data_IF_642305976208
#
_entry.id   IF_642305976208
#
_cell.length_a   1.000
_cell.length_b   1.000
_cell.length_c   1.000
_cell.angle_alpha   90.00
_cell.angle_beta   90.00
_cell.angle_gamma   90.00
#
_symmetry.space_group_name_H-M   'P 1'
#
loop_
_entity.id
_entity.type
_entity.pdbx_description
1 polymer ?
#
# COMPACT_ATOMS: atom_id res chain seq x y z
N UNK A 1 15.84 -6.87 -14.67
CA UNK A 1 15.67 -5.56 -15.08
C UNK A 1 16.33 -4.73 -14.31
N UNK A 2 16.17 -4.54 -12.98
CA UNK A 2 16.48 -2.86 -12.12
C UNK A 2 18.21 -2.94 -12.74
N UNK A 3 19.05 -4.00 -12.89
CA UNK A 3 20.59 -3.75 -13.23
C UNK A 3 20.68 -2.94 -13.93
N UNK A 4 20.08 -3.43 -15.20
CA UNK A 4 20.20 -2.95 -16.80
C UNK A 4 19.71 -1.43 -16.21
N UNK A 5 18.74 -1.15 -15.71
CA UNK A 5 17.70 -0.09 -15.37
C UNK A 5 18.94 1.12 -14.95
N UNK A 6 19.49 0.46 -13.70
CA UNK A 6 20.43 1.51 -13.32
C UNK A 6 21.61 1.56 -13.98
N UNK A 7 22.00 0.35 -14.45
CA UNK A 7 23.45 0.72 -15.88
C UNK A 7 22.60 2.11 -17.20
N UNK A 8 21.64 2.01 -17.77
CA UNK A 8 21.05 2.79 -18.76
C UNK A 8 21.27 4.51 -18.31
N UNK A 9 20.79 4.47 -16.84
CA UNK A 9 20.68 5.82 -16.22
C UNK A 9 22.05 6.00 -15.72
N UNK A 10 23.22 6.04 -15.73
CA UNK A 10 24.38 5.88 -15.60
C UNK A 10 25.17 6.48 -16.64
N UNK A 11 24.61 5.64 -17.87
CA UNK A 11 25.07 5.96 -19.18
C UNK A 11 24.57 7.05 -19.78
N UNK A 12 23.71 7.40 -19.45
CA UNK A 12 22.65 8.83 -19.81
C UNK A 12 21.85 8.40 -20.98
N UNK A 13 21.13 7.35 -21.09
CA UNK A 13 20.59 6.59 -22.57
C UNK A 13 19.11 6.50 -22.31
N UNK A 14 18.60 7.79 -22.19
CA UNK A 14 17.28 8.11 -22.10
C UNK A 14 16.50 7.18 -22.35
N UNK A 15 16.47 7.05 -23.41
CA UNK A 15 15.83 6.10 -24.35
C UNK A 15 15.31 4.47 -24.23
N UNK A 16 16.70 4.31 -23.73
CA UNK A 16 16.84 2.87 -23.13
C UNK A 16 16.20 2.53 -21.59
N UNK A 17 16.41 3.61 -20.84
CA UNK A 17 16.09 3.49 -19.35
C UNK A 17 14.40 4.02 -19.30
N UNK A 18 13.70 4.99 -20.51
CA UNK A 18 12.33 5.24 -20.65
C UNK A 18 11.43 4.11 -21.21
N UNK A 19 12.21 3.14 -22.03
CA UNK A 19 11.68 2.29 -22.93
C UNK A 19 11.39 0.65 -21.67
N UNK A 20 12.33 0.67 -20.88
CA UNK A 20 12.63 -0.27 -19.69
C UNK A 20 11.82 0.12 -18.26
N UNK A 21 11.51 1.04 -17.99
CA UNK A 21 10.44 1.68 -17.39
C UNK A 21 9.01 1.34 -17.63
N UNK A 22 8.81 1.92 -18.62
CA UNK A 22 7.45 1.33 -19.34
C UNK A 22 7.29 -0.26 -19.75
N UNK A 23 8.40 -1.31 -19.87
CA UNK A 23 7.55 -2.40 -20.04
C UNK A 23 7.75 -2.92 -18.88
N UNK A 24 8.48 -2.32 -17.48
CA UNK A 24 8.20 -2.79 -16.17
C UNK A 24 6.84 -2.41 -15.51
N UNK A 25 6.52 -1.42 -15.65
CA UNK A 25 5.31 -0.66 -15.53
C UNK A 25 4.14 -1.86 -15.83
N UNK A 26 4.39 -1.87 -17.43
CA UNK A 26 2.91 -2.71 -18.31
C UNK A 26 3.04 -4.24 -17.54
N UNK A 27 4.69 -5.07 -17.16
CA UNK A 27 4.50 -5.99 -16.66
C UNK A 27 3.73 -6.24 -15.26
N UNK A 28 4.19 -5.15 -14.22
CA UNK A 28 3.71 -5.41 -13.23
C UNK A 28 2.50 -4.59 -13.19
N UNK A 29 1.80 -3.99 -13.58
CA UNK A 29 0.06 -3.25 -13.62
C UNK A 29 -0.64 -3.83 -13.14
N UNK A 30 -1.00 -5.07 -13.77
CA UNK A 30 -2.12 -5.82 -13.05
C UNK A 30 -1.63 -6.72 -12.23
N UNK A 31 -0.21 -7.68 -11.95
CA UNK A 31 0.12 -8.46 -11.08
C UNK A 31 0.64 -7.56 -9.66
N UNK A 32 1.31 -6.85 -9.43
CA UNK A 32 1.66 -5.74 -8.69
C UNK A 32 1.57 -4.20 -8.70
N UNK A 33 0.26 -3.87 -8.78
CA UNK A 33 0.12 -2.17 -9.11
C UNK A 33 1.04 -1.79 -8.03
N UNK A 34 1.42 -1.73 -6.59
CA UNK A 34 1.89 -1.13 -5.97
C UNK A 34 3.82 -0.92 -6.28
N UNK A 35 4.09 -1.89 -6.67
CA UNK A 35 5.32 -2.14 -8.12
C UNK A 35 5.13 -1.28 -9.38
N UNK A 36 3.89 -1.25 -9.79
CA UNK A 36 3.63 -0.32 -10.84
C UNK A 36 3.85 0.79 -10.19
N UNK A 37 2.90 1.53 -9.44
CA UNK A 37 3.22 2.67 -8.80
C UNK A 37 4.82 3.44 -8.49
N UNK A 38 5.37 2.56 -8.07
CA UNK A 38 6.98 2.86 -7.61
C UNK A 38 7.34 2.71 -8.78
N UNK A 39 7.33 2.35 -9.55
CA UNK A 39 7.46 2.73 -11.10
C UNK A 39 7.23 3.95 -11.86
N UNK A 40 5.73 4.20 -11.67
CA UNK A 40 5.30 5.38 -12.23
C UNK A 40 6.24 6.50 -11.46
N UNK A 41 6.14 6.76 -10.48
CA UNK A 41 6.98 7.76 -9.47
C UNK A 41 8.06 7.66 -9.94
N UNK A 42 9.39 6.82 -9.97
CA UNK A 42 10.14 6.71 -11.08
C UNK A 42 10.43 7.57 -12.35
N UNK A 43 9.40 7.07 -12.86
CA UNK A 43 9.01 7.78 -14.45
C UNK A 43 9.34 9.34 -14.16
N UNK A 44 8.38 10.24 -13.03
CA UNK A 44 8.30 11.31 -12.77
C UNK A 44 9.55 11.68 -12.43
N UNK A 45 10.48 11.44 -11.58
CA UNK A 45 11.50 11.66 -10.72
C UNK A 45 13.16 11.59 -11.92
N UNK A 46 13.01 10.99 -12.71
CA UNK A 46 13.60 11.00 -14.00
C UNK A 46 13.29 11.35 -15.12
N UNK A 47 12.55 12.62 -15.10
CA UNK A 47 11.56 13.35 -16.18
C UNK A 47 10.95 12.40 -17.37
N UNK A 48 10.98 11.28 -17.30
CA UNK A 48 9.88 10.47 -18.49
C UNK A 48 9.07 10.21 -18.63
N UNK A 49 8.25 10.80 -17.19
CA UNK A 49 6.78 11.08 -17.34
C UNK A 49 6.51 12.08 -16.78
N UNK A 50 5.26 13.34 -17.24
CA UNK A 50 5.15 14.08 -16.42
C UNK A 50 3.65 14.14 -15.33
N UNK A 51 4.27 14.54 -14.16
CA UNK A 51 3.45 14.55 -13.20
C UNK A 51 2.16 14.32 -13.01
N UNK A 52 1.58 15.43 -14.54
CA UNK A 52 -0.14 15.14 -13.99
C UNK A 52 -0.62 14.04 -15.08
N UNK A 53 0.02 13.51 -15.68
CA UNK A 53 0.09 11.94 -16.33
C UNK A 53 0.40 10.51 -15.68
N UNK A 54 0.84 10.71 -14.09
CA UNK A 54 1.66 9.94 -13.59
C UNK A 54 0.07 9.95 -12.49
N UNK A 55 -0.45 11.43 -11.76
CA UNK A 55 -1.56 10.68 -11.42
C UNK A 55 -2.64 10.55 -11.85
N UNK A 56 -2.77 10.42 -13.12
CA UNK A 56 -3.75 9.85 -14.08
C UNK A 56 -3.39 8.48 -14.15
N UNK A 57 -2.14 7.89 -14.42
CA UNK A 57 -2.28 6.01 -14.57
C UNK A 57 -2.29 5.53 -13.38
N UNK A 58 -1.62 6.22 -11.72
CA UNK A 58 -1.89 5.89 -10.77
C UNK A 58 -3.13 5.74 -10.34
N UNK A 59 -4.09 6.59 -10.49
CA UNK A 59 -5.81 6.43 -10.42
C UNK A 59 -6.22 5.11 -11.13
N UNK A 60 -5.70 4.95 -11.99
CA UNK A 60 -5.71 3.76 -12.93
C UNK A 60 -5.39 2.32 -12.51
N UNK A 61 -4.40 2.03 -11.46
CA UNK A 61 -4.09 0.91 -10.94
C UNK A 61 -5.08 0.86 -9.41
N UNK A 62 -5.54 1.56 -9.05
CA UNK A 62 -6.43 1.62 -7.96
C UNK A 62 -8.02 1.48 -7.84
N UNK A 63 -8.37 2.29 -9.38
CA UNK A 63 -9.91 1.67 -9.60
C UNK A 63 -10.06 0.14 -9.35
N UNK A 64 -9.56 -0.84 -10.07
CA UNK A 64 -9.74 -2.29 -10.10
C UNK A 64 -10.19 -2.90 -8.41
N UNK A 65 -9.17 -1.95 -7.45
CA UNK A 65 -8.81 -2.99 -5.64
C UNK A 65 -9.96 -1.94 -5.05
N UNK A 66 -10.86 -0.88 -5.80
CA UNK A 66 -11.66 -0.38 -4.81
C UNK A 66 -12.99 -1.08 -4.87
N UNK A 67 -13.20 -2.20 -4.59
CA UNK A 67 -14.52 -2.78 -4.03
C UNK A 67 -15.57 -1.68 -3.85
N UNK A 68 -16.79 -1.96 -4.37
CA UNK A 68 -18.05 -0.78 -3.84
C UNK A 68 -18.19 -0.75 -2.75
N UNK A 69 -17.40 0.41 -1.29
CA UNK A 69 -17.65 0.29 -0.47
C UNK A 69 -19.35 0.93 -0.26
N UNK A 70 -20.14 -0.44 0.49
CA UNK A 70 -21.58 -0.51 0.58
C UNK A 70 -22.06 0.93 1.66
N UNK A 71 -22.80 1.30 1.37
CA UNK A 71 -23.10 2.57 2.23
C UNK A 71 -24.00 2.63 3.14
N UNK A 72 -23.52 3.40 4.21
CA UNK A 72 -23.98 3.26 5.64
C UNK A 72 -22.61 2.55 6.43
N UNK A 73 -21.52 1.66 5.73
CA UNK A 73 -20.52 1.43 6.94
C UNK A 73 -19.85 2.81 7.29
N UNK A 74 -19.59 3.68 6.53
CA UNK A 74 -19.03 5.06 6.63
C UNK A 74 -19.58 5.11 8.35
N UNK A 75 -20.88 5.23 8.41
CA UNK A 75 -22.11 5.56 9.84
C UNK A 75 -21.57 4.86 10.97
N UNK A 76 -21.49 3.65 10.61
CA UNK A 76 -21.05 1.99 11.69
C UNK A 76 -19.44 1.94 12.19
N UNK A 77 -18.37 2.80 11.09
CA UNK A 77 -17.55 3.14 11.72
C UNK A 77 -17.47 3.93 12.39
N UNK A 78 -18.11 5.48 12.42
CA UNK A 78 -17.73 6.41 13.19
C UNK A 78 -19.01 6.12 14.37
N UNK A 79 -20.04 4.97 14.50
CA UNK A 79 -20.71 4.53 15.81
C UNK A 79 -19.83 4.25 16.55
N UNK A 80 -19.10 3.52 16.05
CA UNK A 80 -17.75 3.07 17.38
C UNK A 80 -17.40 0.99 16.90
N UNK A 81 -18.40 0.88 15.88
CA UNK A 81 -17.94 -0.62 15.56
C UNK A 81 -16.48 -1.64 15.29
N UNK A 82 -16.37 -2.17 16.46
CA UNK A 82 -14.78 -2.62 16.59
C UNK A 82 -14.44 -3.27 15.06
N UNK A 83 -13.46 -2.83 14.64
CA UNK A 83 -12.38 -3.61 13.40
C UNK A 83 -10.99 -3.21 13.53
N UNK A 84 -10.80 -4.29 13.24
CA UNK A 84 -9.07 -4.22 13.63
C UNK A 84 -7.90 -4.58 12.59
N UNK A 85 -7.61 -3.53 12.10
CA UNK A 85 -6.18 -3.10 10.64
C UNK A 85 -5.29 -3.41 11.12
N UNK A 86 -4.58 -4.18 10.04
CA UNK A 86 -2.75 -4.27 10.47
C UNK A 86 -2.41 -3.65 9.24
N UNK A 87 -1.33 -2.48 9.75
CA UNK A 87 -0.62 -1.77 8.47
C UNK A 87 0.82 -2.36 8.79
N UNK A 88 1.31 -2.67 7.54
CA UNK A 88 2.35 -3.45 7.28
C UNK A 88 3.44 -2.43 6.47
N UNK A 89 4.57 -2.33 6.58
CA UNK A 89 5.50 -1.38 5.31
C UNK A 89 5.83 0.04 6.29
N UNK A 90 6.60 0.82 5.99
CA UNK A 90 7.16 2.14 5.66
C UNK A 90 8.21 1.77 7.04
N UNK A 91 9.31 2.79 7.03
CA UNK A 91 10.31 2.92 7.81
C UNK A 91 10.28 3.79 8.81
N UNK A 92 11.21 4.20 9.56
CA UNK A 92 11.29 5.05 10.76
C UNK A 92 10.76 6.59 10.51
N UNK A 93 10.88 6.77 9.32
CA UNK A 93 10.06 8.28 8.47
C UNK A 93 8.45 8.29 8.81
N UNK A 94 8.08 6.88 8.40
CA UNK A 94 6.82 6.99 8.66
C UNK A 94 5.79 6.39 9.85
N UNK A 95 7.12 5.95 10.66
CA UNK A 95 6.51 5.49 12.29
C UNK A 95 6.41 6.61 13.51
N UNK A 96 7.07 7.52 13.02
CA UNK A 96 7.07 8.97 13.63
C UNK A 96 4.83 9.63 13.39
N UNK A 97 4.31 8.97 12.49
CA UNK A 97 3.17 9.15 12.13
C UNK A 97 2.52 8.39 13.03
N UNK A 98 3.30 7.28 13.54
CA UNK A 98 2.15 6.09 14.33
C UNK A 98 0.96 6.74 15.67
N UNK A 99 1.73 7.59 16.59
CA UNK A 99 0.99 8.36 17.01
C UNK A 99 -0.02 8.91 17.48
N UNK A 100 0.30 9.78 16.18
CA UNK A 100 -0.50 11.03 15.64
C UNK A 100 -1.28 10.19 15.15
N UNK A 101 -1.60 9.23 14.31
CA UNK A 101 -2.58 7.98 13.47
C UNK A 101 -3.36 7.81 14.45
N UNK A 102 -2.93 6.75 15.13
CA UNK A 102 -3.69 6.28 16.88
C UNK A 102 -4.71 7.33 17.21
N UNK A 103 -4.25 8.46 17.44
CA UNK A 103 -4.89 9.54 18.11
C UNK A 103 -6.10 10.11 17.21
N UNK A 104 -6.27 10.12 15.76
CA UNK A 104 -6.83 10.34 15.21
C UNK A 104 -7.95 9.52 14.80
N UNK A 105 -7.32 8.32 14.83
CA UNK A 105 -8.09 6.96 15.11
C UNK A 105 -9.15 6.75 16.33
N UNK A 106 -8.36 6.91 17.12
CA UNK A 106 -9.92 6.92 18.12
C UNK A 106 -10.58 8.14 18.82
N UNK A 107 -10.62 9.31 18.13
CA UNK A 107 -10.97 10.51 18.22
C UNK A 107 -12.26 9.96 17.27
N UNK A 108 -11.86 10.14 15.94
CA UNK A 108 -12.95 9.70 14.69
C UNK A 108 -13.42 8.64 14.83
N UNK A 109 -12.91 7.63 14.78
CA UNK A 109 -13.47 5.87 14.90
C UNK A 109 -13.24 5.25 16.32
N UNK A 110 -13.97 5.31 17.58
CA UNK A 110 -13.74 4.90 18.12
C UNK A 110 -13.02 3.00 18.61
N UNK A 111 -14.05 2.26 17.94
CA UNK A 111 -13.91 1.26 17.11
C UNK A 111 -12.97 0.48 16.64
N UNK A 112 -12.50 1.06 15.73
CA UNK A 112 -11.09 0.66 14.91
C UNK A 112 -9.57 0.68 15.42
N UNK A 113 -9.07 0.08 16.16
CA UNK A 113 -7.87 -0.53 16.57
C UNK A 113 -6.75 -0.54 15.54
N UNK A 114 -5.59 -0.84 15.38
CA UNK A 114 -4.52 -0.99 14.19
C UNK A 114 -2.92 -1.09 15.03
N UNK A 115 -2.65 -1.93 14.49
CA UNK A 115 -1.00 -2.50 14.60
C UNK A 115 -0.52 -1.98 13.56
N UNK A 116 0.56 -1.39 14.06
CA UNK A 116 1.64 -1.02 12.85
C UNK A 116 3.35 -2.33 12.80
N UNK A 117 3.56 -2.53 11.99
CA UNK A 117 4.46 -3.53 11.63
C UNK A 117 5.68 -2.57 10.80
N UNK A 118 6.31 -2.23 10.80
CA UNK A 118 7.28 -1.30 10.56
C UNK A 118 8.60 -2.19 9.84
N UNK A 119 8.26 -2.58 8.50
CA UNK A 119 9.42 -3.70 7.96
C UNK A 119 10.31 -3.01 7.60
N UNK A 120 10.54 -1.99 6.86
CA UNK A 120 11.94 -0.87 6.69
C UNK A 120 12.12 -2.15 5.25
N UNK A 121 13.42 -2.32 4.97
CA UNK A 121 14.55 -2.42 3.72
C UNK A 121 15.51 -3.66 4.49
N UNK A 122 14.70 -4.24 5.79
CA UNK A 122 15.29 -5.40 6.33
C UNK A 122 16.03 -6.57 5.16
N UNK A 123 17.20 -6.72 5.62
CA UNK A 123 17.26 -8.19 4.75
C UNK A 123 16.99 -9.46 5.07
N UNK A 124 16.64 -9.76 6.41
CA UNK A 124 15.74 -10.61 7.19
C UNK A 124 14.32 -11.19 7.05
N UNK A 125 13.81 -10.23 5.53
CA UNK A 125 12.65 -9.83 5.30
C UNK A 125 11.49 -11.40 5.22
N UNK A 126 12.50 -12.71 5.00
CA UNK A 126 12.14 -13.76 4.35
C UNK A 126 11.50 -14.30 5.86
N UNK A 127 11.81 -14.49 6.91
CA UNK A 127 11.77 -14.85 8.31
C UNK A 127 10.29 -13.82 8.88
N UNK A 128 9.95 -12.83 8.46
CA UNK A 128 8.73 -12.08 9.04
C UNK A 128 7.42 -12.27 8.11
N UNK A 129 7.81 -12.54 7.46
CA UNK A 129 6.41 -13.37 6.17
C UNK A 129 5.27 -13.66 7.13
N UNK A 130 5.88 -14.62 7.73
CA UNK A 130 4.79 -15.91 8.08
C UNK A 130 4.07 -15.14 9.32
N UNK A 131 5.20 -14.06 9.86
CA UNK A 131 4.40 -13.80 11.02
C UNK A 131 3.44 -12.67 10.96
N UNK A 132 3.45 -11.74 9.72
CA UNK A 132 2.93 -10.80 9.07
C UNK A 132 1.44 -11.24 8.56
N UNK A 133 1.58 -12.14 7.57
CA UNK A 133 0.89 -13.35 6.97
C UNK A 133 -0.37 -13.67 8.01
N UNK A 134 0.06 -14.09 8.92
CA UNK A 134 -0.59 -14.51 10.71
C UNK A 134 -1.22 -13.58 11.25
N UNK A 135 -0.88 -12.66 11.16
CA UNK A 135 -1.06 -11.38 12.27
C UNK A 135 -2.33 -10.81 11.00
N UNK A 136 -1.91 -10.64 9.87
CA UNK A 136 -2.47 -10.29 8.53
C UNK A 136 -4.25 -11.12 8.61
N UNK A 137 -4.07 -12.08 8.54
CA UNK A 137 -4.96 -13.16 8.46
C UNK A 137 -6.05 -13.15 9.80
N UNK A 138 -5.20 -12.57 10.86
CA UNK A 138 -6.11 -12.16 12.03
C UNK A 138 -7.15 -11.05 12.37
N UNK A 139 -6.43 -10.24 11.43
CA UNK A 139 -7.01 -8.71 11.34
C UNK A 139 -8.24 -8.87 10.04
N UNK A 140 -9.35 -7.83 10.30
CA UNK A 140 -10.20 -7.81 9.17
C UNK A 140 -9.79 -7.02 7.90
N UNK A 141 -8.96 -6.41 8.26
CA UNK A 141 -8.06 -5.91 6.91
C UNK A 141 -6.51 -5.52 6.59
N UNK A 142 -6.09 -5.57 5.94
CA UNK A 142 -4.95 -5.04 6.09
C UNK A 142 -4.31 -3.78 4.91
N UNK A 143 -3.61 -3.12 5.83
CA UNK A 143 -2.92 -1.84 4.80
C UNK A 143 -1.35 -2.11 4.48
N UNK A 144 -0.96 -1.96 3.10
CA UNK A 144 0.21 -2.44 2.57
C UNK A 144 0.79 -1.05 2.05
N UNK A 145 1.89 -0.62 2.75
CA UNK A 145 2.76 0.39 2.09
C UNK A 145 3.88 -0.18 1.50
N UNK A 146 3.62 0.68 0.56
CA UNK A 146 5.36 0.23 -0.40
C UNK A 146 6.55 0.32 -0.17
N UNK A 147 6.86 1.68 0.96
CA UNK A 147 8.06 1.66 1.70
C UNK A 147 8.84 0.12 2.30
N UNK A 148 9.13 -0.88 1.74
CA UNK A 148 9.79 -2.01 2.37
C UNK A 148 10.26 -2.63 0.84
N UNK A 149 11.05 -3.91 1.09
CA UNK A 149 11.29 -5.00 0.06
C UNK A 149 10.16 -5.03 -0.54
N UNK A 150 10.04 -5.44 -2.28
CA UNK A 150 8.92 -5.65 -2.95
C UNK A 150 8.88 -6.83 -2.68
N UNK A 151 9.82 -7.64 -2.70
CA UNK A 151 9.62 -9.27 -2.83
C UNK A 151 8.82 -9.99 -1.39
N UNK A 152 8.90 -8.48 0.04
CA UNK A 152 8.04 -8.91 1.10
C UNK A 152 6.94 -8.36 0.96
N UNK A 153 6.77 -7.35 0.11
CA UNK A 153 4.80 -6.98 -0.05
C UNK A 153 4.51 -8.07 -0.98
N UNK A 154 4.99 -8.38 -1.89
CA UNK A 154 4.31 -8.90 -2.39
C UNK A 154 3.93 -10.67 -2.32
N UNK A 155 4.90 -11.05 -1.38
CA UNK A 155 4.99 -12.53 -0.70
C UNK A 155 4.08 -12.51 0.29
N UNK A 156 3.92 -11.50 1.23
CA UNK A 156 2.64 -11.21 2.20
C UNK A 156 1.70 -10.83 1.55
N UNK A 157 1.38 -10.61 0.45
CA UNK A 157 -0.27 -10.15 -0.03
C UNK A 157 -0.68 -11.46 -0.67
N UNK A 158 0.52 -12.50 -1.37
CA UNK A 158 0.17 -13.76 -2.17
C UNK A 158 -0.55 -14.55 -1.19
N UNK A 159 -0.38 -14.76 0.16
CA UNK A 159 -0.45 -15.29 1.33
C UNK A 159 -1.68 -14.63 2.27
N UNK A 160 -2.15 -13.49 2.08
CA UNK A 160 -3.12 -13.31 2.93
C UNK A 160 -4.55 -13.67 2.47
N UNK A 161 -5.40 -13.98 2.93
CA UNK A 161 -6.59 -14.81 3.05
C UNK A 161 -7.80 -13.30 3.34
N UNK A 162 -7.12 -12.24 3.84
CA UNK A 162 -8.24 -10.80 4.37
C UNK A 162 -7.98 -10.03 3.08
N UNK A 163 -9.08 -9.12 3.07
CA UNK A 163 -9.05 -7.97 2.25
C UNK A 163 -7.41 -7.13 2.65
N UNK A 164 -7.11 -6.66 1.23
CA UNK A 164 -5.60 -5.36 1.98
C UNK A 164 -5.94 -4.19 0.49
N UNK A 165 -5.17 -3.40 1.05
CA UNK A 165 -5.08 -2.19 0.14
C UNK A 165 -3.96 -1.76 0.22
N UNK A 166 -3.69 -0.98 -0.70
CA UNK A 166 -2.04 -0.10 -0.67
C UNK A 166 -2.42 1.18 -0.40
N UNK A 167 -1.69 1.46 0.53
CA UNK A 167 -1.57 3.25 1.51
C UNK A 167 -0.20 3.50 -0.22
N UNK A 168 -1.12 4.59 -0.80
CA UNK A 168 -0.41 5.27 -1.73
C UNK A 168 0.10 6.50 -1.35
N UNK A 169 -0.58 7.25 -0.42
CA UNK A 169 0.08 8.41 0.20
C UNK A 169 0.96 7.81 1.38
N UNK A 170 2.26 8.81 1.54
CA UNK A 170 3.09 8.36 2.42
C UNK A 170 3.20 9.37 3.57
N UNK A 171 2.27 10.35 3.62
CA UNK A 171 1.84 11.45 4.62
C UNK A 171 0.58 11.04 6.41
N UNK A 172 1.06 11.64 6.84
CA UNK A 172 -0.30 11.10 8.07
C UNK A 172 -1.50 11.06 7.54
N UNK A 173 -2.00 11.70 6.54
CA UNK A 173 -3.02 12.10 6.03
C UNK A 173 -3.93 10.84 5.21
N UNK A 174 -2.21 10.55 4.40
CA UNK A 174 -2.44 9.46 3.45
C UNK A 174 -2.65 8.19 3.89
N UNK A 175 -1.95 8.15 5.26
CA UNK A 175 -2.49 6.84 6.21
C UNK A 175 -3.54 6.31 6.69
N UNK A 176 -4.22 7.66 7.22
CA UNK A 176 -5.31 7.81 7.84
C UNK A 176 -6.54 7.59 6.73
N UNK A 177 -6.26 8.53 5.20
CA UNK A 177 -7.38 7.71 4.38
C UNK A 177 -7.39 6.22 4.19
N UNK A 178 -5.91 5.48 3.96
CA UNK A 178 -5.84 3.76 3.62
C UNK A 178 -6.34 3.14 4.77
N UNK A 179 -6.35 3.82 5.76
CA UNK A 179 -6.62 2.55 7.10
C UNK A 179 -8.33 2.89 7.11
N UNK A 180 -8.50 4.45 7.01
CA UNK A 180 -10.43 4.35 6.90
C UNK A 180 -10.66 3.30 5.96
N UNK A 181 -10.35 3.09 4.37
CA UNK A 181 -10.47 2.39 3.38
C UNK A 181 -10.36 0.97 4.03
N UNK A 182 -9.38 0.09 4.37
CA UNK A 182 -9.04 -0.70 4.92
C UNK A 182 -10.50 -1.14 5.96
N UNK A 183 -10.73 -0.40 6.90
CA UNK A 183 -12.18 -0.44 7.95
C UNK A 183 -13.41 -0.59 7.38
N UNK A 184 -13.81 0.34 6.22
CA UNK A 184 -14.69 -0.09 5.85
C UNK A 184 -14.79 -0.87 4.76
N UNK A 185 -13.76 -1.73 3.87
CA UNK A 185 -13.65 -2.82 3.04
C UNK A 185 -13.73 -3.97 4.40
N UNK A 186 -13.04 -4.34 5.80
CA UNK A 186 -13.66 -5.42 6.60
C UNK A 186 -14.82 -5.36 6.99
N UNK A 187 -14.98 -4.22 7.92
CA UNK A 187 -16.78 -4.18 7.76
C UNK A 187 -17.66 -4.31 6.92
N UNK A 188 -17.39 -4.11 5.37
CA UNK A 188 -18.02 -5.21 4.22
C UNK A 188 -17.71 -6.44 4.36
N UNK A 189 -17.02 -7.13 4.62
CA UNK A 189 -15.97 -8.48 4.37
C UNK A 189 -17.05 -9.43 5.22
N UNK A 190 -17.34 -8.56 6.97
CA UNK A 190 -18.06 -9.50 8.20
C UNK A 190 -19.70 -9.81 7.62
N UNK A 191 -20.20 -9.02 6.46
CA UNK A 191 -21.34 -9.08 6.22
C UNK A 191 -21.99 -10.13 5.22
N UNK A 192 -20.59 -10.14 4.48
CA UNK A 192 -20.78 -11.53 3.48
C UNK A 192 -20.36 -12.83 3.78
N UNK A 193 -19.90 -13.52 5.10
CA UNK A 193 -19.80 -14.29 5.91
C UNK A 193 -20.77 -14.42 6.60
#
# INVERSE_FOLDING_TARGET
DWARLRIARKLGREGEYANLLNDMFFRNRDDDPIAAEQIVHLMVEWKVLEPKRAKALIGTLHTETAAEIKPGLDKRLVDGEPVNILFIGGNEIQAQYDEAVRSSIKRQWAGCDITFEHTGWSSNWGRMVDSLVLKGNASDAVVIMPMMRTLLGRTVRNKLTKPWIPCTRLGRDGILDSIRQAALIGLQQRDEV
#
